data_IF_229764949642
#
_entry.id   IF_229764949642
#
_cell.length_a   1.000
_cell.length_b   1.000
_cell.length_c   1.000
_cell.angle_alpha   90.00
_cell.angle_beta   90.00
_cell.angle_gamma   90.00
#
_symmetry.space_group_name_H-M   'P 1'
#
loop_
_entity.id
_entity.type
_entity.pdbx_description
1 polymer ?
#
# COMPACT_ATOMS: atom_id res chain seq x y z
N UNK A 1 24.59 -3.75 -4.22
CA UNK A 1 23.18 -2.90 -3.48
C UNK A 1 22.36 -4.50 -3.22
N UNK A 2 22.61 -5.02 -1.72
CA UNK A 2 21.40 -5.48 -1.00
C UNK A 2 20.19 -5.11 -1.25
N UNK A 3 18.82 -5.28 -1.87
CA UNK A 3 17.75 -5.19 -1.51
C UNK A 3 17.52 -4.89 -0.41
N UNK A 4 17.29 -3.76 -0.13
CA UNK A 4 17.02 -3.31 1.92
C UNK A 4 15.56 -4.18 1.85
N UNK A 5 15.73 -5.47 2.99
CA UNK A 5 14.68 -6.17 3.58
C UNK A 5 13.74 -5.15 3.73
N UNK A 6 13.51 -4.15 4.14
CA UNK A 6 12.60 -2.93 4.17
C UNK A 6 11.53 -2.40 3.16
N UNK A 7 12.28 -2.19 2.10
CA UNK A 7 11.82 -2.09 0.63
C UNK A 7 10.61 -3.28 0.23
N UNK A 8 11.49 -4.39 -0.26
CA UNK A 8 10.80 -5.81 0.03
C UNK A 8 9.60 -6.23 1.12
N UNK A 9 9.29 -6.22 2.05
CA UNK A 9 8.38 -6.02 2.94
C UNK A 9 7.34 -4.69 2.82
N UNK A 10 7.83 -3.67 2.31
CA UNK A 10 7.14 -2.40 2.29
C UNK A 10 6.16 -2.52 1.06
N UNK A 11 7.22 -3.10 -0.37
CA UNK A 11 6.18 -3.64 -1.59
C UNK A 11 5.17 -4.74 -1.17
N UNK A 12 5.28 -6.14 -0.50
CA UNK A 12 4.37 -7.31 -0.40
C UNK A 12 3.11 -6.42 0.25
N UNK A 13 3.54 -5.37 1.45
CA UNK A 13 2.52 -4.82 2.03
C UNK A 13 1.63 -3.85 1.47
N UNK A 14 1.86 -2.85 0.47
CA UNK A 14 1.62 -2.36 -0.84
C UNK A 14 0.63 -3.27 -1.79
N UNK A 15 1.30 -4.05 -2.33
CA UNK A 15 0.87 -5.16 -3.17
C UNK A 15 -0.68 -5.97 -2.24
N UNK A 16 -0.62 -6.06 -1.09
CA UNK A 16 -1.60 -6.63 0.00
C UNK A 16 -2.70 -5.49 -0.22
N UNK A 17 -2.57 -4.28 -0.07
CA UNK A 17 -3.21 -3.59 0.26
C UNK A 17 -4.09 -2.89 -1.00
N UNK A 18 -3.51 -3.09 -2.21
CA UNK A 18 -3.80 -2.76 -3.41
C UNK A 18 -4.80 -3.95 -3.57
N UNK A 19 -4.74 -5.23 -3.54
CA UNK A 19 -5.54 -6.43 -3.92
C UNK A 19 -6.63 -6.29 -3.04
N UNK A 20 -6.68 -5.91 -1.59
CA UNK A 20 -7.87 -5.46 -0.60
C UNK A 20 -9.03 -4.82 -0.94
N UNK A 21 -8.31 -3.46 -1.51
CA UNK A 21 -8.87 -2.26 -2.06
C UNK A 21 -9.79 -2.88 -3.38
N UNK A 22 -8.56 -3.72 -4.27
CA UNK A 22 -9.79 -4.06 -5.42
C UNK A 22 -10.64 -4.77 -5.20
N UNK A 23 -10.31 -5.99 -4.34
CA UNK A 23 -11.46 -6.98 -4.11
C UNK A 23 -13.03 -6.04 -2.63
N UNK A 24 -12.50 -4.99 -2.26
CA UNK A 24 -13.66 -4.15 -1.59
C UNK A 24 -13.97 -3.30 -2.66
N UNK A 25 -13.45 -2.46 -3.23
CA UNK A 25 -14.09 -1.76 -4.32
C UNK A 25 -15.45 -2.87 -5.62
N UNK A 26 -14.60 -3.64 -5.65
CA UNK A 26 -15.57 -4.50 -6.74
C UNK A 26 -16.91 -4.88 -6.09
N UNK A 27 -17.31 -4.56 -4.51
CA UNK A 27 -18.32 -5.09 -4.16
C UNK A 27 -19.67 -3.86 -4.42
N UNK A 28 -20.49 -4.11 -4.55
CA UNK A 28 -22.16 -3.25 -4.46
C UNK A 28 -22.05 -2.13 -3.52
N UNK A 29 -21.73 -2.65 -2.13
CA UNK A 29 -21.75 -1.98 -1.05
C UNK A 29 -20.21 -1.78 -0.02
N UNK A 30 -19.59 -1.51 -0.65
CA UNK A 30 -18.03 -1.37 -0.14
C UNK A 30 -17.88 -0.19 1.01
N UNK A 31 -17.16 -0.39 2.02
CA UNK A 31 -17.08 0.57 2.53
C UNK A 31 -15.65 2.14 2.25
N UNK A 32 -16.59 2.94 1.75
CA UNK A 32 -15.56 4.27 0.81
C UNK A 32 -14.79 4.35 2.15
N UNK A 33 -15.11 4.60 3.50
CA UNK A 33 -14.49 4.83 4.27
C UNK A 33 -12.76 4.18 4.59
N UNK A 34 -13.43 2.52 4.77
CA UNK A 34 -12.28 1.77 4.68
C UNK A 34 -11.36 1.89 3.45
N UNK A 35 -11.48 2.11 2.62
CA UNK A 35 -11.56 2.25 0.92
C UNK A 35 -10.67 3.14 1.12
N UNK A 36 -10.53 4.68 1.57
CA UNK A 36 -10.15 5.70 1.94
C UNK A 36 -8.64 5.62 2.57
N UNK A 37 -9.03 5.08 3.89
CA UNK A 37 -8.05 4.64 4.77
C UNK A 37 -7.00 3.98 3.93
N UNK A 38 -7.24 3.12 3.08
CA UNK A 38 -6.64 1.55 3.10
C UNK A 38 -5.60 2.64 1.85
N UNK A 39 -5.72 3.60 1.06
CA UNK A 39 -5.65 4.83 0.16
C UNK A 39 -4.61 5.50 0.66
N UNK A 40 -4.75 6.06 1.95
CA UNK A 40 -4.16 6.79 1.93
C UNK A 40 -3.03 6.31 3.15
N UNK A 41 -3.04 4.84 3.75
CA UNK A 41 -1.62 4.12 3.78
C UNK A 41 -0.36 3.56 3.05
N UNK A 42 -1.32 3.23 1.39
CA UNK A 42 -0.91 2.68 0.38
C UNK A 42 -0.23 4.63 0.24
N UNK A 43 -0.17 5.09 0.45
CA UNK A 43 0.34 7.01 0.22
C UNK A 43 1.32 6.91 0.66
N UNK A 44 1.04 6.59 2.28
CA UNK A 44 2.48 6.76 3.17
C UNK A 44 3.49 5.79 3.10
N UNK A 45 3.18 4.72 2.49
CA UNK A 45 4.14 3.45 2.17
C UNK A 45 4.87 3.59 0.84
N UNK A 46 4.40 4.22 -0.01
CA UNK A 46 4.74 4.90 -0.91
C UNK A 46 5.83 5.97 -0.75
N UNK A 47 5.70 7.24 0.18
CA UNK A 47 6.55 8.02 0.49
C UNK A 47 7.37 7.47 1.60
N UNK A 48 7.97 6.60 2.10
CA UNK A 48 8.30 5.82 2.95
C UNK A 48 9.35 5.13 2.10
N UNK A 49 8.82 4.21 1.31
CA UNK A 49 9.40 3.57 0.09
C UNK A 49 10.99 4.84 -0.63
N UNK A 50 10.17 6.18 -0.92
CA UNK A 50 10.58 6.98 -1.96
C UNK A 50 11.42 6.97 -1.26
N UNK A 51 11.73 7.91 0.30
CA UNK A 51 12.25 8.10 1.88
C UNK A 51 13.58 7.24 1.74
N UNK A 52 13.47 5.87 1.82
CA UNK A 52 14.12 4.69 1.67
C UNK A 52 15.27 4.84 0.18
N UNK A 53 14.16 4.91 -1.00
CA UNK A 53 15.41 4.89 -2.24
C UNK A 53 16.57 6.24 -2.19
N UNK A 54 16.11 7.35 -1.76
CA UNK A 54 16.54 7.98 -1.79
C UNK A 54 18.22 8.70 -0.80
N UNK A 55 17.97 7.65 0.22
CA UNK A 55 19.18 7.54 1.37
C UNK A 55 20.02 6.73 1.17
#
# INVERSE_FOLDING_TARGET
MEPDPSIESLQRQHAALEAQIMAETGHAYYDSVAVRQMKLEKLRLKEELDRLRRH
#
